data_IF_220119298380
#
_entry.id   IF_220119298380
#
_cell.length_a   1.000
_cell.length_b   1.000
_cell.length_c   1.000
_cell.angle_alpha   90.00
_cell.angle_beta   90.00
_cell.angle_gamma   90.00
#
_symmetry.space_group_name_H-M   'P 1'
#
loop_
_entity.id
_entity.type
_entity.pdbx_description
1 polymer ?
#
# COMPACT_ATOMS: atom_id res chain seq x y z
N UNK A 1 64.45 -71.06 -25.57
CA UNK A 1 63.58 -70.42 -26.92
C UNK A 1 62.19 -71.20 -26.88
N UNK A 2 61.25 -70.86 -27.53
CA UNK A 2 59.33 -71.25 -27.51
C UNK A 2 59.25 -70.22 -26.27
N UNK A 3 58.09 -69.48 -26.78
CA UNK A 3 56.70 -69.30 -28.01
C UNK A 3 56.48 -67.77 -28.25
N UNK A 4 56.85 -67.68 -29.30
CA UNK A 4 55.53 -65.85 -29.97
C UNK A 4 54.17 -66.92 -29.26
N UNK A 5 53.30 -65.72 -29.41
CA UNK A 5 51.84 -65.55 -29.65
C UNK A 5 51.24 -64.23 -29.50
N UNK A 6 51.10 -63.42 -30.74
CA UNK A 6 50.15 -62.16 -30.70
C UNK A 6 48.92 -62.32 -30.88
N UNK A 7 48.28 -61.48 -30.11
CA UNK A 7 46.69 -61.28 -30.15
C UNK A 7 46.52 -59.74 -30.09
N UNK A 8 45.54 -59.30 -30.94
CA UNK A 8 44.97 -58.19 -31.29
C UNK A 8 43.86 -57.87 -30.62
N UNK A 9 43.51 -56.92 -30.16
CA UNK A 9 42.24 -56.58 -29.18
C UNK A 9 41.89 -55.09 -28.84
N UNK A 10 41.38 -53.93 -29.53
CA UNK A 10 40.40 -52.68 -29.31
C UNK A 10 40.87 -51.94 -28.46
N UNK A 11 40.71 -50.89 -29.09
CA UNK A 11 40.41 -49.31 -28.49
C UNK A 11 39.89 -49.37 -27.95
N UNK A 12 39.78 -48.31 -25.85
CA UNK A 12 39.06 -48.65 -25.31
C UNK A 12 38.98 -46.82 -25.06
N UNK A 13 37.97 -46.03 -26.00
CA UNK A 13 38.27 -44.21 -25.75
C UNK A 13 38.24 -43.81 -24.85
N UNK A 14 39.06 -42.91 -24.09
CA UNK A 14 38.66 -41.97 -23.54
C UNK A 14 37.31 -41.07 -23.70
N UNK A 15 36.01 -41.48 -23.10
CA UNK A 15 35.24 -41.07 -22.99
C UNK A 15 35.03 -40.19 -21.40
N UNK A 16 35.19 -38.91 -21.48
CA UNK A 16 34.97 -37.56 -20.47
C UNK A 16 33.37 -38.07 -20.03
N UNK A 17 33.51 -38.54 -18.82
CA UNK A 17 32.00 -38.34 -17.83
C UNK A 17 31.43 -36.98 -17.90
N UNK A 18 30.89 -36.27 -18.53
CA UNK A 18 29.85 -35.62 -18.33
C UNK A 18 29.33 -35.80 -16.49
N UNK A 19 29.54 -35.32 -15.96
CA UNK A 19 28.63 -34.84 -14.71
C UNK A 19 27.85 -33.51 -15.28
N UNK A 20 26.74 -33.93 -15.35
CA UNK A 20 25.73 -33.01 -15.83
C UNK A 20 25.45 -32.28 -14.06
N UNK A 21 26.03 -31.43 -13.24
CA UNK A 21 25.32 -31.23 -12.01
C UNK A 21 24.21 -29.96 -12.40
N UNK A 22 23.01 -30.88 -11.79
CA UNK A 22 21.93 -30.07 -11.94
C UNK A 22 21.85 -28.80 -11.05
N UNK A 23 22.31 -28.04 -10.77
CA UNK A 23 22.29 -27.17 -10.21
C UNK A 23 20.82 -26.57 -10.59
N UNK A 24 19.94 -27.28 -9.25
CA UNK A 24 18.74 -26.74 -9.08
C UNK A 24 19.18 -25.39 -8.26
N UNK A 25 19.22 -24.14 -9.01
CA UNK A 25 18.96 -22.98 -8.69
C UNK A 25 17.63 -22.52 -8.17
N UNK A 26 17.39 -23.57 -6.45
CA UNK A 26 16.49 -22.63 -5.90
C UNK A 26 16.73 -21.11 -5.89
N UNK A 27 15.41 -20.30 -6.78
CA UNK A 27 15.35 -18.64 -6.62
C UNK A 27 14.71 -18.28 -5.31
N UNK A 28 15.86 -17.96 -4.84
CA UNK A 28 15.24 -17.69 -3.34
C UNK A 28 14.02 -16.71 -3.36
N UNK A 29 13.43 -16.52 -3.65
CA UNK A 29 12.00 -16.28 -3.41
C UNK A 29 11.80 -15.24 -2.42
N UNK A 30 11.82 -13.93 -2.59
CA UNK A 30 12.56 -12.88 -2.01
C UNK A 30 11.24 -12.31 -1.18
N UNK A 31 11.45 -12.98 0.15
CA UNK A 31 10.18 -12.83 1.70
C UNK A 31 9.72 -11.42 1.27
N UNK A 32 8.45 -11.29 1.70
CA UNK A 32 7.78 -10.41 1.40
C UNK A 32 8.04 -9.32 2.30
N UNK A 33 8.02 -8.30 1.90
CA UNK A 33 8.46 -6.73 2.61
C UNK A 33 7.08 -6.69 3.32
N UNK A 34 7.60 -7.19 5.23
CA UNK A 34 6.34 -6.54 5.67
C UNK A 34 6.90 -5.08 6.66
N UNK A 35 6.16 -4.34 6.93
CA UNK A 35 5.91 -2.96 7.76
C UNK A 35 5.03 -2.44 8.93
N UNK A 36 5.61 -1.59 9.36
CA UNK A 36 4.57 -1.12 10.69
C UNK A 36 4.80 0.27 10.31
N UNK A 37 4.02 1.27 9.62
CA UNK A 37 4.27 2.68 10.28
C UNK A 37 3.53 3.26 11.01
N UNK A 38 4.06 4.45 11.51
CA UNK A 38 3.29 5.28 12.42
C UNK A 38 3.64 6.85 11.68
N UNK A 39 2.13 7.41 11.17
CA UNK A 39 2.18 8.72 10.70
C UNK A 39 0.86 9.25 11.20
N UNK A 40 1.22 10.75 11.52
CA UNK A 40 0.35 11.68 11.83
C UNK A 40 -0.50 12.40 10.71
N UNK A 41 -1.62 12.79 10.87
CA UNK A 41 -3.02 13.56 10.13
C UNK A 41 -2.50 14.67 10.36
N UNK A 42 -1.54 15.29 9.44
CA UNK A 42 -1.53 17.39 9.96
C UNK A 42 -1.61 18.11 9.11
N UNK A 43 -2.08 17.82 7.85
CA UNK A 43 -3.25 18.52 6.72
C UNK A 43 -4.44 18.34 6.61
N UNK A 44 -4.51 19.43 6.15
CA UNK A 44 -6.21 19.04 5.60
C UNK A 44 -6.39 19.97 4.41
N UNK A 45 -7.15 19.60 3.33
CA UNK A 45 -7.44 20.41 1.98
C UNK A 45 -9.28 20.32 1.96
N UNK A 46 -9.69 20.62 1.37
CA UNK A 46 -11.00 20.37 0.38
C UNK A 46 -10.64 20.02 -1.26
N UNK A 47 -11.60 18.94 -1.60
CA UNK A 47 -12.01 18.18 -2.61
C UNK A 47 -12.79 18.63 -3.41
N UNK A 48 -13.59 18.62 -4.39
CA UNK A 48 -14.64 18.63 -4.80
C UNK A 48 -14.71 16.95 -5.12
N UNK A 49 -16.55 16.74 -5.08
CA UNK A 49 -17.22 15.28 -5.06
C UNK A 49 -16.32 14.66 -6.28
N UNK A 50 -15.63 15.49 -6.63
CA UNK A 50 -14.47 14.71 -8.26
C UNK A 50 -13.25 14.07 -7.56
N UNK A 51 -12.83 14.37 -6.55
CA UNK A 51 -11.44 14.18 -5.83
C UNK A 51 -10.91 15.31 -6.20
N UNK A 52 -10.50 16.04 -7.20
CA UNK A 52 -9.71 17.10 -7.41
C UNK A 52 -9.30 18.29 -6.07
N UNK A 53 -8.29 18.89 -5.89
CA UNK A 53 -8.49 19.85 -4.95
C UNK A 53 -9.51 21.10 -4.91
N UNK A 54 -10.03 21.22 -3.89
CA UNK A 54 -11.04 22.59 -4.07
C UNK A 54 -9.57 23.53 -3.72
N UNK A 55 -9.89 24.75 -3.99
CA UNK A 55 -8.84 25.75 -3.71
C UNK A 55 -9.98 26.92 -2.94
N UNK A 56 -10.76 26.73 -2.79
CA UNK A 56 -11.97 27.95 -2.34
C UNK A 56 -11.45 27.63 -0.48
N UNK A 57 -11.18 29.10 -0.13
CA UNK A 57 -10.50 29.07 1.18
C UNK A 57 -11.55 29.08 2.51
N UNK A 58 -12.74 29.35 2.58
CA UNK A 58 -14.31 28.99 3.07
C UNK A 58 -14.46 27.44 3.58
N UNK A 59 -14.35 26.31 2.12
CA UNK A 59 -14.64 25.44 2.28
C UNK A 59 -13.38 24.09 2.76
N UNK A 60 -11.73 24.72 2.55
CA UNK A 60 -10.77 24.35 3.52
C UNK A 60 -10.89 24.71 4.74
N UNK A 61 -11.33 26.12 5.73
CA UNK A 61 -11.99 26.32 7.07
C UNK A 61 -13.00 25.53 6.98
N UNK A 62 -13.65 25.15 6.57
CA UNK A 62 -15.02 24.46 6.96
C UNK A 62 -14.63 23.17 7.00
N UNK A 63 -13.65 22.40 6.57
CA UNK A 63 -12.87 21.19 6.43
C UNK A 63 -11.86 21.17 8.06
N UNK A 64 -11.64 22.28 7.95
CA UNK A 64 -10.66 22.29 9.42
C UNK A 64 -11.59 22.05 10.44
N UNK A 65 -12.47 23.07 10.87
CA UNK A 65 -13.68 22.98 12.06
C UNK A 65 -14.01 21.35 11.92
N UNK A 66 -14.48 20.81 11.06
CA UNK A 66 -15.17 19.62 10.50
C UNK A 66 -14.26 18.68 11.15
N UNK A 67 -13.21 18.32 10.78
CA UNK A 67 -12.17 17.25 10.71
C UNK A 67 -11.40 17.62 12.61
N UNK A 68 -11.30 18.46 13.07
CA UNK A 68 -11.12 18.96 14.45
C UNK A 68 -11.90 18.71 15.39
N UNK A 69 -13.39 18.67 15.29
CA UNK A 69 -14.44 18.51 15.92
C UNK A 69 -14.30 17.13 16.69
N UNK A 70 -14.74 17.10 17.77
CA UNK A 70 -14.66 15.96 18.82
C UNK A 70 -15.63 14.53 18.16
N UNK A 71 -16.65 14.90 17.92
CA UNK A 71 -17.41 13.71 17.02
C UNK A 71 -16.60 12.93 15.32
N UNK A 72 -15.46 13.95 14.69
CA UNK A 72 -14.80 13.36 13.55
C UNK A 72 -13.77 13.75 13.39
N UNK A 73 -12.92 13.64 14.88
CA UNK A 73 -11.83 14.27 15.29
C UNK A 73 -10.33 13.38 14.27
N UNK A 74 -10.03 13.58 13.27
CA UNK A 74 -8.91 13.07 12.48
C UNK A 74 -7.94 13.55 12.29
N UNK A 75 -7.73 15.39 12.56
CA UNK A 75 -6.62 16.19 12.38
C UNK A 75 -5.83 15.68 13.92
N UNK A 76 -4.75 15.60 13.75
CA UNK A 76 -3.42 15.13 14.69
C UNK A 76 -3.76 13.82 15.20
N UNK A 77 -4.67 12.73 14.34
CA UNK A 77 -4.86 11.62 14.92
C UNK A 77 -3.35 10.50 13.94
N UNK A 78 -2.81 9.84 15.02
CA UNK A 78 -1.69 8.93 14.42
C UNK A 78 -2.16 7.89 13.87
N UNK A 79 -2.02 7.01 12.72
CA UNK A 79 -2.61 6.35 11.97
C UNK A 79 -1.78 5.39 11.82
N UNK A 80 -1.63 4.14 12.41
CA UNK A 80 -0.68 3.17 12.39
C UNK A 80 -0.61 1.78 11.27
N UNK A 81 -0.50 1.63 10.12
CA UNK A 81 -0.76 1.08 9.06
C UNK A 81 0.35 -0.18 9.30
N UNK A 82 0.08 -1.38 9.10
CA UNK A 82 0.92 -2.58 9.35
C UNK A 82 0.16 -3.10 7.35
N UNK A 83 1.64 -3.52 6.61
CA UNK A 83 1.52 -3.54 5.27
C UNK A 83 2.39 -4.84 4.82
N UNK A 84 2.06 -5.71 4.08
CA UNK A 84 2.65 -7.09 3.71
C UNK A 84 2.60 -6.84 2.03
N UNK A 85 4.31 -6.73 1.26
CA UNK A 85 3.80 -6.69 -0.26
C UNK A 85 4.97 -8.00 -0.88
N UNK A 86 4.59 -8.22 -1.50
CA UNK A 86 5.22 -9.60 -1.92
C UNK A 86 5.46 -9.11 -3.92
N UNK A 87 6.51 -8.38 -3.90
CA UNK A 87 6.66 -7.87 -5.36
C UNK A 87 7.06 -9.03 -6.24
N UNK A 88 6.83 -10.45 -5.84
CA UNK A 88 7.25 -11.23 -7.11
C UNK A 88 5.82 -12.04 -7.11
N UNK A 89 5.23 -12.27 -6.04
CA UNK A 89 3.75 -13.03 -6.13
C UNK A 89 2.88 -11.55 -6.57
N UNK A 90 3.18 -10.30 -6.31
CA UNK A 90 2.00 -9.80 -6.44
C UNK A 90 0.87 -9.32 -5.53
N UNK A 91 0.95 -10.21 -4.54
CA UNK A 91 -0.14 -10.23 -3.20
C UNK A 91 0.56 -9.01 -2.18
N UNK A 92 -0.34 -8.06 -2.22
CA UNK A 92 -0.55 -7.41 -1.30
C UNK A 92 -1.42 -7.24 -0.53
N UNK A 93 -1.34 -6.86 1.36
CA UNK A 93 -2.43 -6.67 2.20
C UNK A 93 -1.61 -5.49 3.20
N UNK A 94 -2.93 -4.52 3.44
CA UNK A 94 -2.40 -3.75 4.45
C UNK A 94 -3.45 -2.75 5.44
N UNK A 95 -3.14 -2.66 6.21
CA UNK A 95 -4.65 -2.34 7.32
C UNK A 95 -3.92 -1.34 8.26
N UNK A 96 -5.12 -0.36 8.14
CA UNK A 96 -4.58 0.97 9.04
C UNK A 96 -5.61 1.14 10.04
N UNK A 97 -5.20 1.75 11.19
CA UNK A 97 -5.50 1.58 12.91
C UNK A 97 -5.38 3.08 12.94
N UNK A 98 -6.51 3.35 13.29
CA UNK A 98 -6.56 4.68 13.87
C UNK A 98 -8.16 4.63 15.12
N UNK A 99 -7.98 6.10 15.53
CA UNK A 99 -8.79 6.37 16.77
C UNK A 99 -10.37 6.50 16.15
N UNK A 100 -11.11 5.95 16.75
CA UNK A 100 -12.79 6.09 16.63
C UNK A 100 -13.32 7.37 16.79
N UNK A 101 -13.77 7.44 15.36
CA UNK A 101 -14.28 8.76 15.77
C UNK A 101 -15.45 9.12 15.70
N UNK A 102 -16.47 8.14 16.03
CA UNK A 102 -17.75 7.72 15.98
C UNK A 102 -18.17 6.91 17.46
N UNK A 103 -17.05 6.28 17.99
CA UNK A 103 -17.53 5.32 19.34
C UNK A 103 -16.51 5.44 19.95
N UNK A 104 -16.83 5.07 21.14
CA UNK A 104 -16.56 4.79 22.73
C UNK A 104 -15.76 3.63 22.80
N UNK A 105 -15.96 2.53 22.12
CA UNK A 105 -15.83 0.83 21.44
C UNK A 105 -15.69 0.83 20.14
N UNK A 106 -15.01 0.06 19.61
CA UNK A 106 -13.49 -0.14 20.09
C UNK A 106 -12.80 1.22 20.27
N UNK A 107 -11.83 1.59 21.19
CA UNK A 107 -10.97 3.05 21.15
C UNK A 107 -10.24 3.50 19.79
N UNK A 108 -9.82 2.24 19.27
CA UNK A 108 -8.79 1.80 17.83
C UNK A 108 -10.01 1.27 16.80
N UNK A 109 -9.89 1.87 15.82
CA UNK A 109 -10.67 1.07 14.55
C UNK A 109 -9.44 0.65 13.95
N UNK A 110 -9.51 -0.71 12.96
CA UNK A 110 -8.57 -1.51 12.41
C UNK A 110 -9.38 -1.65 11.11
N UNK A 111 -8.97 -0.72 9.49
CA UNK A 111 -9.65 -0.66 8.56
C UNK A 111 -8.68 -1.62 7.92
N UNK A 112 -8.84 -2.78 7.25
CA UNK A 112 -8.40 -3.42 6.05
C UNK A 112 -8.53 -3.35 4.89
N UNK A 113 -7.25 -2.77 4.09
CA UNK A 113 -6.91 -1.74 3.19
C UNK A 113 -6.67 -2.92 1.50
N UNK A 114 -7.65 -2.35 0.41
CA UNK A 114 -7.22 -3.48 -0.51
C UNK A 114 -6.48 -2.82 -1.78
N UNK A 115 -5.01 -3.27 -2.30
CA UNK A 115 -4.27 -2.87 -3.54
C UNK A 115 -4.77 -1.95 -4.08
N UNK A 116 -4.35 -0.56 -4.83
CA UNK A 116 -5.00 0.21 -5.42
C UNK A 116 -4.69 0.14 -6.93
N UNK A 117 -3.65 -0.76 -7.28
CA UNK A 117 -2.31 -0.84 -8.49
C UNK A 117 -1.85 1.08 -9.38
N UNK A 118 -1.29 1.51 -8.28
CA UNK A 118 -0.83 2.72 -8.39
C UNK A 118 0.69 2.47 -8.90
N UNK A 119 0.74 3.69 -10.06
CA UNK A 119 1.88 3.27 -10.62
C UNK A 119 3.39 4.42 -9.73
N UNK A 120 4.59 3.74 -9.65
CA UNK A 120 5.55 4.98 -8.63
C UNK A 120 5.71 4.51 -6.97
N UNK A 121 4.46 3.95 -6.56
CA UNK A 121 4.27 3.90 -5.19
C UNK A 121 3.56 2.66 -5.23
N UNK A 122 3.48 1.60 -3.69
CA UNK A 122 2.28 0.73 -3.14
C UNK A 122 1.18 1.14 -2.29
N UNK A 123 0.48 1.67 -3.31
CA UNK A 123 -1.14 2.28 -2.44
C UNK A 123 -1.69 1.19 -1.99
N UNK A 124 -2.72 1.50 -1.10
CA UNK A 124 -3.90 0.61 -0.66
C UNK A 124 -4.95 1.59 -0.33
N UNK A 125 -6.29 0.74 -0.14
CA UNK A 125 -7.50 2.05 0.46
C UNK A 125 -8.63 1.18 0.74
N UNK A 126 -9.19 1.68 1.14
CA UNK A 126 -10.54 0.99 1.48
C UNK A 126 -11.83 2.47 1.28
N UNK A 127 -12.79 2.18 0.45
CA UNK A 127 -13.86 2.88 0.27
C UNK A 127 -15.05 3.15 1.16
N UNK A 128 -15.42 3.47 1.83
CA UNK A 128 -17.05 3.26 3.09
C UNK A 128 -16.58 2.18 3.61
N UNK A 129 -15.66 1.86 4.60
CA UNK A 129 -15.83 0.58 4.84
C UNK A 129 -16.55 0.94 5.94
N UNK A 130 -16.87 -0.27 6.68
CA UNK A 130 -18.56 -0.34 7.25
C UNK A 130 -18.76 0.13 8.26
N UNK A 131 -17.00 0.06 9.08
CA UNK A 131 -17.44 1.23 10.26
C UNK A 131 -16.90 2.26 10.06
N UNK A 132 -16.78 2.77 8.79
CA UNK A 132 -16.38 4.37 8.41
C UNK A 132 -17.16 4.57 7.09
N UNK A 133 -18.40 4.15 7.30
CA UNK A 133 -19.48 4.54 5.73
C UNK A 133 -19.25 5.91 5.06
N UNK A 134 -18.81 6.90 5.65
CA UNK A 134 -18.66 8.24 5.33
C UNK A 134 -17.32 8.85 4.87
N UNK A 135 -16.71 7.90 5.03
CA UNK A 135 -15.43 7.98 4.98
C UNK A 135 -14.12 7.01 3.99
N UNK A 136 -13.07 7.46 3.10
CA UNK A 136 -11.72 6.39 2.53
C UNK A 136 -10.53 6.13 4.07
N UNK A 137 -10.07 5.49 3.91
CA UNK A 137 -8.76 5.41 4.03
C UNK A 137 -7.74 5.01 3.49
N UNK A 138 -6.81 5.75 2.96
CA UNK A 138 -6.23 5.80 1.97
C UNK A 138 -4.76 5.82 3.02
N UNK A 139 -3.43 4.43 2.38
CA UNK A 139 -2.16 4.50 2.78
C UNK A 139 -1.33 4.49 1.57
N UNK A 140 -0.06 5.08 1.06
CA UNK A 140 0.68 4.10 0.58
C UNK A 140 2.30 4.80 1.21
N UNK A 141 3.54 3.90 0.22
CA UNK A 141 4.28 3.83 0.48
C UNK A 141 5.37 4.09 -0.98
N UNK A 142 6.33 4.60 -0.85
CA UNK A 142 7.30 4.60 -1.80
C UNK A 142 7.85 2.92 -2.20
N UNK A 143 7.71 3.10 -3.45
CA UNK A 143 8.80 1.82 -3.89
C UNK A 143 9.78 1.42 -3.39
N UNK A 144 10.49 2.02 -2.42
CA UNK A 144 11.50 1.35 -1.78
C UNK A 144 11.59 1.26 -0.31
N UNK A 145 9.73 1.50 0.12
CA UNK A 145 9.31 1.70 1.06
C UNK A 145 9.98 2.31 2.48
N UNK A 146 9.53 3.64 2.21
CA UNK A 146 10.13 4.82 2.46
C UNK A 146 8.63 6.19 2.57
N UNK A 147 8.90 6.73 3.26
CA UNK A 147 8.11 8.07 3.12
C UNK A 147 6.76 7.13 3.34
N UNK A 148 6.32 6.91 4.15
CA UNK A 148 4.84 6.13 4.34
C UNK A 148 3.73 7.71 4.06
N UNK A 149 2.29 7.36 3.87
CA UNK A 149 1.44 8.61 3.97
C UNK A 149 0.45 8.14 4.05
N UNK A 150 -0.43 8.61 5.38
CA UNK A 150 -1.73 8.30 4.90
C UNK A 150 -3.17 8.80 5.04
N UNK A 151 -4.12 8.91 4.59
CA UNK A 151 -4.92 9.93 4.14
C UNK A 151 -6.31 9.38 4.71
N UNK A 152 -6.98 10.59 5.13
CA UNK A 152 -8.78 9.81 5.66
C UNK A 152 -9.40 11.10 4.55
N UNK A 153 -10.17 10.67 3.83
CA UNK A 153 -11.33 11.34 2.82
C UNK A 153 -12.76 11.13 3.67
N UNK A 154 -13.10 12.01 4.77
CA UNK A 154 -14.32 12.66 4.72
C UNK A 154 -15.38 13.28 3.71
N UNK A 155 -16.00 12.36 3.43
CA UNK A 155 -17.91 12.25 2.08
C UNK A 155 -18.39 13.12 3.31
N UNK A 156 -18.69 14.13 2.56
CA UNK A 156 -20.42 15.51 2.78
C UNK A 156 -21.35 14.99 1.77
N UNK A 157 -22.38 14.22 1.91
CA UNK A 157 -23.37 14.27 0.97
C UNK A 157 -24.23 15.39 0.81
N UNK A 158 -24.44 16.76 2.02
CA UNK A 158 -25.18 17.25 1.43
C UNK A 158 -24.44 18.95 1.40
N UNK A 159 -22.85 19.11 0.75
CA UNK A 159 -22.23 19.67 0.14
C UNK A 159 -21.36 19.36 -0.95
N UNK A 160 -20.89 19.95 -1.96
CA UNK A 160 -20.23 20.17 -2.96
C UNK A 160 -18.77 19.94 -3.07
N UNK A 161 -18.22 19.98 -1.65
CA UNK A 161 -16.92 19.25 -1.46
C UNK A 161 -16.85 18.42 -0.04
N UNK A 162 -15.87 17.75 0.08
CA UNK A 162 -15.52 16.43 0.60
C UNK A 162 -13.93 16.79 1.88
N UNK A 163 -14.00 16.27 2.56
CA UNK A 163 -12.91 16.67 3.38
C UNK A 163 -11.67 15.96 3.53
N UNK A 164 -10.22 16.48 2.67
CA UNK A 164 -8.93 15.64 3.21
C UNK A 164 -8.27 15.70 4.19
N UNK A 165 -7.97 14.73 5.29
CA UNK A 165 -7.00 14.88 5.97
C UNK A 165 -5.75 13.89 6.01
N UNK A 166 -4.48 14.42 5.52
CA UNK A 166 -3.34 13.65 5.78
C UNK A 166 -2.26 14.15 6.09
N UNK A 167 -1.22 13.06 6.00
CA UNK A 167 -0.16 13.85 6.77
C UNK A 167 0.97 14.14 5.26
N UNK A 168 0.68 14.00 3.99
CA UNK A 168 1.08 14.51 2.52
C UNK A 168 0.89 15.83 2.49
N UNK A 169 1.71 17.10 2.94
CA UNK A 169 1.40 19.09 2.36
C UNK A 169 1.04 18.61 1.06
N UNK A 170 1.85 17.59 0.13
CA UNK A 170 1.13 18.27 -1.05
C UNK A 170 0.39 17.09 -1.59
N UNK A 171 -1.31 16.26 -1.26
CA UNK A 171 -1.39 15.18 -1.46
C UNK A 171 -2.19 15.00 -3.24
N UNK A 172 -2.14 15.83 -3.81
CA UNK A 172 -2.97 16.14 -5.15
C UNK A 172 -1.69 15.71 -6.44
N UNK A 173 -0.53 15.69 -5.81
CA UNK A 173 0.83 15.61 -6.36
C UNK A 173 1.59 13.99 -6.29
N UNK A 174 1.17 13.60 -7.11
CA UNK A 174 0.91 11.52 -7.02
C UNK A 174 0.14 11.03 -7.73
N UNK A 175 0.52 9.62 -7.67
CA UNK A 175 -1.03 8.79 -7.95
C UNK A 175 -1.96 8.47 -7.35
N UNK A 176 -1.84 8.55 -5.97
CA UNK A 176 -2.61 8.48 -4.72
C UNK A 176 -3.79 9.01 -4.75
N UNK A 177 -3.67 10.72 -5.23
CA UNK A 177 -4.71 11.95 -5.56
C UNK A 177 -5.70 11.36 -6.76
N UNK A 178 -5.20 10.25 -7.65
CA UNK A 178 -6.23 9.62 -8.27
C UNK A 178 -7.07 8.79 -8.04
N UNK A 179 -7.09 8.67 -6.98
CA UNK A 179 -8.61 7.49 -6.27
C UNK A 179 -8.67 8.70 -5.27
N UNK A 180 -8.91 9.43 -4.93
CA UNK A 180 -9.46 10.28 -4.11
C UNK A 180 -10.99 10.88 -5.10
N UNK A 181 -10.96 10.68 -6.25
CA UNK A 181 -12.58 10.77 -6.48
C UNK A 181 -13.23 9.29 -6.64
N UNK A 182 -12.65 8.27 -6.37
CA UNK A 182 -13.00 6.92 -6.60
C UNK A 182 -14.50 6.88 -5.85
N UNK A 183 -15.88 6.24 -6.33
CA UNK A 183 -16.68 5.82 -5.79
C UNK A 183 -17.27 6.62 -4.73
N UNK A 184 -17.18 8.14 -4.71
CA UNK A 184 -17.89 9.29 -4.35
C UNK A 184 -19.15 9.47 -4.85
N UNK A 185 -19.51 9.17 -5.75
CA UNK A 185 -20.91 9.10 -6.58
C UNK A 185 -21.82 8.02 -5.66
N UNK A 186 -23.00 8.35 -5.51
CA UNK A 186 -24.01 7.36 -4.66
C UNK A 186 -24.74 6.54 -5.63
#
# INVERSE_FOLDING_TARGET
MKRKSSYRGALAACGLSLVVAALCMDAAVAAPVTGTDKVTLTHVFATLQTGQQDQKPEDIAACRKQVSAPSSKYLGVTVTTKYSIDVQSKIMSASSSLASPVATQPLVLTVPLAPLGLSGEYGFGAFRPSALPNAYVLFSVDLDFKKPTSSVLVLNSDKNYNCLVTSNPAPFNGALSTKLGQDQGG
#
